data_IF_113789433223
#
_entry.id   IF_113789433223
#
_cell.length_a   1.000
_cell.length_b   1.000
_cell.length_c   1.000
_cell.angle_alpha   90.00
_cell.angle_beta   90.00
_cell.angle_gamma   90.00
#
_symmetry.space_group_name_H-M   'P 1'
#
loop_
_entity.id
_entity.type
_entity.pdbx_description
1 polymer ?
#
# COMPACT_ATOMS: atom_id res chain seq x y z
N UNK A 1 12.99 -70.66 29.26
CA UNK A 1 13.79 -69.36 28.41
C UNK A 1 12.12 -68.63 28.32
N UNK A 2 11.90 -67.35 29.15
CA UNK A 2 12.17 -65.70 28.46
C UNK A 2 12.19 -65.55 27.41
N UNK A 3 11.16 -64.71 27.00
CA UNK A 3 11.01 -63.35 27.14
C UNK A 3 9.68 -62.73 27.47
N UNK A 4 8.94 -62.11 27.78
CA UNK A 4 7.61 -61.36 27.81
C UNK A 4 7.74 -60.12 27.72
N UNK A 5 7.39 -59.31 26.60
CA UNK A 5 7.61 -58.38 26.07
C UNK A 5 6.59 -57.07 25.90
N UNK A 6 6.46 -57.01 27.18
CA UNK A 6 5.18 -55.72 27.22
C UNK A 6 5.86 -54.92 26.93
N UNK A 7 5.37 -54.09 25.82
CA UNK A 7 5.74 -53.02 24.96
C UNK A 7 4.97 -51.57 26.13
N UNK A 8 5.55 -51.29 27.27
CA UNK A 8 5.17 -49.99 28.06
C UNK A 8 4.75 -49.08 27.06
N UNK A 9 3.81 -48.70 26.19
CA UNK A 9 3.84 -47.31 25.84
C UNK A 9 3.64 -46.33 26.46
N UNK A 10 4.42 -45.47 27.16
CA UNK A 10 4.70 -44.48 27.47
C UNK A 10 4.28 -43.14 26.64
N UNK A 11 2.45 -43.04 27.40
CA UNK A 11 1.89 -41.76 26.69
C UNK A 11 2.42 -40.58 27.33
N UNK A 12 2.99 -40.17 26.23
CA UNK A 12 3.81 -38.64 26.79
C UNK A 12 2.37 -37.66 26.81
N UNK A 13 2.04 -37.24 27.71
CA UNK A 13 1.35 -36.08 27.83
C UNK A 13 1.16 -34.97 26.68
N UNK A 14 0.63 -34.93 26.14
CA UNK A 14 0.88 -33.48 24.71
C UNK A 14 0.17 -32.84 25.82
N UNK A 15 1.32 -31.86 25.72
CA UNK A 15 1.37 -30.35 26.65
C UNK A 15 -0.02 -29.46 25.64
N UNK A 16 -0.89 -30.12 26.26
CA UNK A 16 -2.11 -28.88 26.08
C UNK A 16 -1.54 -27.38 26.99
N UNK A 17 -1.91 -26.23 26.62
CA UNK A 17 -1.86 -24.88 26.74
C UNK A 17 -0.81 -24.21 26.87
N UNK A 18 -0.30 -24.11 25.41
CA UNK A 18 -0.06 -23.01 25.09
C UNK A 18 -1.59 -22.28 24.71
N UNK A 19 -2.16 -21.60 25.37
CA UNK A 19 -3.34 -20.95 25.04
C UNK A 19 -2.92 -19.94 24.12
N UNK A 20 -3.58 -19.69 23.02
CA UNK A 20 -3.48 -18.72 21.87
C UNK A 20 -3.67 -17.40 22.38
N UNK A 21 -2.81 -16.95 22.78
CA UNK A 21 -2.70 -15.59 22.58
C UNK A 21 -3.17 -15.15 20.54
N UNK A 22 -4.66 -14.64 20.75
CA UNK A 22 -4.91 -14.48 19.32
C UNK A 22 -3.20 -13.81 18.54
N UNK A 23 -2.84 -13.63 17.30
CA UNK A 23 -1.85 -13.59 17.14
C UNK A 23 -1.76 -11.74 17.44
N UNK A 24 -1.04 -10.93 18.30
CA UNK A 24 -0.95 -10.03 18.47
C UNK A 24 -1.24 -8.65 17.29
N UNK A 25 -1.87 -8.29 17.66
CA UNK A 25 -2.42 -7.39 15.94
C UNK A 25 -1.13 -6.67 15.74
N UNK A 26 -0.23 -6.99 15.35
CA UNK A 26 0.94 -5.98 15.59
C UNK A 26 1.42 -4.94 14.81
N UNK A 27 0.05 -4.77 14.47
CA UNK A 27 0.42 -3.40 14.14
C UNK A 27 -1.18 -3.25 13.82
N UNK A 28 -2.02 -1.79 15.18
CA UNK A 28 -3.34 -1.42 14.97
C UNK A 28 -3.71 -0.31 14.83
N UNK A 29 -2.79 1.07 14.36
CA UNK A 29 -2.80 2.16 14.09
C UNK A 29 -2.80 2.06 12.53
N UNK A 30 -3.84 2.35 11.34
CA UNK A 30 -3.24 3.43 10.33
C UNK A 30 -3.55 4.34 10.35
N UNK A 31 -2.34 4.97 9.67
CA UNK A 31 -1.49 6.15 9.12
C UNK A 31 -2.02 6.45 8.37
N UNK A 32 -2.48 5.78 7.20
CA UNK A 32 -3.68 6.30 5.68
C UNK A 32 -3.68 4.89 5.10
N UNK A 33 -4.52 4.56 4.20
CA UNK A 33 -5.00 3.75 3.32
C UNK A 33 -5.08 4.10 1.66
N UNK A 34 -4.75 3.58 0.57
CA UNK A 34 -4.77 3.88 -0.16
C UNK A 34 -5.50 3.03 -1.35
N UNK A 35 -5.94 3.47 -2.53
CA UNK A 35 -6.90 2.45 -2.91
C UNK A 35 -6.73 2.82 -4.49
N UNK A 36 -6.47 1.71 -5.13
CA UNK A 36 -6.36 1.71 -6.40
C UNK A 36 -7.33 2.27 -7.14
N UNK A 37 -8.48 2.22 -7.00
CA UNK A 37 -9.62 2.39 -7.66
C UNK A 37 -10.71 2.41 -6.31
N UNK A 38 -11.72 3.06 -6.97
CA UNK A 38 -13.45 3.10 -6.25
C UNK A 38 -14.46 2.43 -7.27
N UNK A 39 -15.51 1.69 -6.29
CA UNK A 39 -16.38 0.76 -7.02
C UNK A 39 -17.27 1.10 -6.42
N UNK A 40 -18.44 1.27 -7.24
CA UNK A 40 -19.94 1.39 -6.10
C UNK A 40 -21.06 0.10 -5.95
N UNK A 41 -20.13 -0.70 -6.45
CA UNK A 41 -20.83 -2.32 -6.08
C UNK A 41 -20.35 -2.86 -4.98
N UNK A 42 -19.10 -2.63 -4.57
CA UNK A 42 -19.01 -3.34 -2.64
C UNK A 42 -18.69 -2.28 -2.43
N UNK A 43 -18.65 -2.33 -0.51
CA UNK A 43 -18.19 -1.58 0.08
C UNK A 43 -16.61 -1.64 0.76
N UNK A 44 -16.44 -0.69 1.29
CA UNK A 44 -14.97 0.18 1.08
C UNK A 44 -14.06 -1.09 1.61
N UNK A 45 -14.32 -1.77 2.56
CA UNK A 45 -13.73 -2.47 3.74
C UNK A 45 -13.29 -4.18 2.38
N UNK A 46 -14.13 -4.21 1.61
CA UNK A 46 -13.96 -5.04 0.46
C UNK A 46 -12.90 -4.30 -0.31
N UNK A 47 -12.38 -3.46 -0.45
CA UNK A 47 -11.60 -3.47 -1.95
C UNK A 47 -10.22 -3.19 -1.85
N UNK A 48 -9.80 -3.57 -2.60
CA UNK A 48 -8.67 -3.91 -2.46
C UNK A 48 -7.82 -2.41 -2.27
N UNK A 49 -6.77 -2.74 -1.17
CA UNK A 49 -5.97 -1.25 -0.59
C UNK A 49 -4.71 -1.88 0.20
N UNK A 50 -4.10 -0.77 -0.20
CA UNK A 50 -2.83 -0.44 0.04
C UNK A 50 -2.51 0.34 1.96
N UNK A 51 -2.62 -0.04 2.84
CA UNK A 51 -2.71 0.50 4.10
C UNK A 51 -0.96 0.67 4.68
N UNK A 52 -1.10 1.99 5.05
CA UNK A 52 0.21 2.13 6.11
C UNK A 52 0.06 2.12 7.55
N UNK A 53 1.12 1.95 7.89
CA UNK A 53 0.40 0.98 9.59
C UNK A 53 1.40 1.71 10.55
N UNK A 54 1.31 1.85 11.77
CA UNK A 54 2.43 2.02 12.80
C UNK A 54 2.26 0.77 13.87
N UNK A 55 2.97 0.22 14.10
CA UNK A 55 3.38 -0.88 14.69
C UNK A 55 4.11 -0.41 16.22
N UNK A 56 3.76 -0.75 17.27
CA UNK A 56 4.20 -0.07 18.42
C UNK A 56 4.59 -0.83 19.31
N UNK A 57 5.93 -0.95 19.99
CA UNK A 57 6.50 -1.90 20.87
C UNK A 57 5.89 -1.80 22.06
N UNK A 58 4.95 -2.53 22.81
CA UNK A 58 4.14 -2.63 23.82
C UNK A 58 4.47 -2.34 24.80
N UNK A 59 5.79 -2.09 25.41
CA UNK A 59 6.44 -0.90 26.20
C UNK A 59 6.92 0.13 25.95
N UNK A 60 6.74 0.65 25.32
CA UNK A 60 7.39 1.80 24.20
C UNK A 60 6.32 2.20 22.99
N UNK A 61 5.34 3.23 23.51
CA UNK A 61 4.31 2.89 22.58
C UNK A 61 4.81 4.94 21.86
N UNK A 62 5.77 5.30 21.98
CA UNK A 62 6.53 6.28 21.37
C UNK A 62 7.04 5.55 20.34
N UNK A 63 8.00 4.38 20.28
CA UNK A 63 8.95 4.16 19.24
C UNK A 63 7.63 3.15 18.33
N UNK A 64 6.81 3.71 17.38
CA UNK A 64 6.65 2.85 16.30
C UNK A 64 7.47 2.81 15.21
N UNK A 65 7.15 2.11 14.46
CA UNK A 65 7.75 1.30 12.64
C UNK A 65 6.80 1.39 12.31
N UNK A 66 7.19 1.92 10.85
CA UNK A 66 6.05 1.70 9.92
C UNK A 66 5.93 0.34 9.22
N UNK A 67 4.52 -0.22 9.11
CA UNK A 67 4.34 -1.70 8.26
C UNK A 67 3.67 -1.04 7.15
N UNK A 68 3.99 -1.96 5.57
CA UNK A 68 2.95 -1.80 4.41
C UNK A 68 2.89 -2.99 4.30
N UNK A 69 0.94 -3.21 4.34
CA UNK A 69 0.54 -3.76 3.75
C UNK A 69 -0.65 -3.43 2.59
N UNK A 70 -0.68 -5.13 1.84
CA UNK A 70 -2.03 -5.09 0.89
C UNK A 70 -3.03 -5.45 1.63
N UNK A 71 -4.14 -5.33 0.90
CA UNK A 71 -5.43 -6.08 1.34
C UNK A 71 -5.71 -6.48 -0.60
N UNK A 72 -5.87 -7.67 -0.08
CA UNK A 72 -6.46 -8.18 -1.80
C UNK A 72 -8.74 -8.27 -1.51
N UNK A 73 -8.98 -7.83 -2.75
CA UNK A 73 -10.83 -8.46 -2.70
C UNK A 73 -11.03 -9.44 -1.95
N UNK A 74 -12.24 -9.17 -0.83
CA UNK A 74 -12.88 -9.75 -0.13
C UNK A 74 -11.97 -10.55 1.17
N UNK A 75 -10.76 -9.81 1.23
CA UNK A 75 -9.48 -10.54 2.11
C UNK A 75 -9.75 -10.04 3.50
N UNK A 76 -10.08 -11.62 4.25
CA UNK A 76 -10.03 -11.30 5.50
C UNK A 76 -8.82 -11.13 6.34
N UNK A 77 -7.62 -11.34 5.94
CA UNK A 77 -6.15 -10.85 6.32
C UNK A 77 -5.20 -10.16 5.55
N UNK A 78 -4.90 -9.00 6.04
CA UNK A 78 -3.27 -8.32 5.16
C UNK A 78 -2.65 -8.88 4.46
N UNK A 79 -2.06 -9.22 3.73
CA UNK A 79 -0.56 -9.45 3.23
C UNK A 79 0.53 -8.31 3.56
N UNK A 80 1.63 -8.85 4.37
CA UNK A 80 2.38 -7.78 4.67
C UNK A 80 3.49 -7.62 3.57
N UNK A 81 3.46 -6.71 3.11
CA UNK A 81 4.50 -6.15 1.93
C UNK A 81 5.91 -5.61 2.45
N UNK A 82 5.61 -5.18 3.41
CA UNK A 82 6.93 -4.29 4.80
C UNK A 82 6.91 -4.29 5.53
N UNK A 83 8.00 -4.52 6.25
CA UNK A 83 8.01 -3.91 7.93
C UNK A 83 9.35 -3.65 8.01
N UNK A 84 9.45 -2.40 8.67
CA UNK A 84 11.12 -1.76 8.41
C UNK A 84 11.39 -0.94 9.90
N UNK A 85 11.59 -1.54 11.00
CA UNK A 85 11.85 -0.65 12.08
C UNK A 85 12.98 0.36 11.58
N UNK A 86 12.51 1.63 12.35
CA UNK A 86 13.82 3.02 12.77
C UNK A 86 13.30 3.93 11.55
N UNK A 87 12.26 3.71 10.63
CA UNK A 87 11.90 4.63 9.29
C UNK A 87 11.21 5.50 9.44
N UNK A 88 10.71 6.73 9.15
CA UNK A 88 9.96 7.51 9.67
C UNK A 88 9.12 7.99 7.96
N UNK A 89 7.78 7.96 7.34
CA UNK A 89 7.69 8.33 6.25
C UNK A 89 7.75 9.84 5.86
N UNK A 90 8.28 10.03 4.96
CA UNK A 90 7.74 11.76 4.39
C UNK A 90 7.19 11.96 3.85
N UNK A 91 7.09 11.45 2.75
CA UNK A 91 6.76 11.54 1.22
C UNK A 91 6.05 10.37 0.97
N UNK A 92 4.59 10.43 0.87
CA UNK A 92 3.70 9.57 -0.26
C UNK A 92 3.13 9.99 -1.57
N UNK A 93 3.30 9.38 -2.89
CA UNK A 93 2.87 9.59 -4.34
C UNK A 93 1.79 8.44 -4.26
N UNK A 94 0.76 8.49 -4.72
CA UNK A 94 -0.61 7.46 -5.47
C UNK A 94 -0.85 8.12 -6.78
N UNK A 95 -1.00 6.50 -7.52
CA UNK A 95 -1.60 7.00 -8.72
C UNK A 95 -2.40 5.54 -9.05
N UNK A 96 -3.43 5.58 -9.57
CA UNK A 96 -4.46 4.34 -10.00
C UNK A 96 -3.96 2.85 -9.52
N UNK A 97 -2.45 2.86 -10.07
CA UNK A 97 -1.80 1.24 -9.79
C UNK A 97 -0.61 1.26 -9.68
N UNK A 98 0.46 2.39 -8.74
CA UNK A 98 1.37 2.65 -8.38
C UNK A 98 1.27 3.57 -7.15
N UNK A 99 2.16 3.28 -6.18
CA UNK A 99 1.87 4.05 -4.70
C UNK A 99 3.56 3.54 -4.77
N UNK A 100 4.26 5.12 -4.69
CA UNK A 100 5.53 5.38 -3.90
C UNK A 100 4.94 6.15 -2.65
N UNK A 101 6.44 5.36 -1.73
CA UNK A 101 6.26 5.04 -0.26
C UNK A 101 7.46 6.11 0.23
N UNK A 102 7.84 6.85 0.39
CA UNK A 102 9.67 7.70 0.73
C UNK A 102 9.77 7.66 2.39
N UNK A 103 10.39 6.56 2.99
CA UNK A 103 10.65 7.00 4.44
C UNK A 103 12.17 7.23 4.53
N UNK A 104 12.32 7.98 5.02
CA UNK A 104 13.89 8.54 5.73
C UNK A 104 14.17 7.67 7.04
N UNK A 105 15.59 6.87 7.01
CA UNK A 105 16.45 6.45 8.29
C UNK A 105 17.07 7.69 8.50
N UNK A 106 17.83 7.50 9.56
CA UNK A 106 19.17 7.98 10.62
C UNK A 106 20.74 8.33 8.95
N UNK A 107 20.47 7.59 7.97
CA UNK A 107 21.49 7.73 6.89
C UNK A 107 21.24 7.32 5.24
N UNK A 108 20.10 7.37 4.99
CA UNK A 108 19.27 7.13 3.95
C UNK A 108 18.28 7.08 3.46
N UNK A 109 17.74 8.08 2.33
CA UNK A 109 16.12 8.15 1.83
C UNK A 109 15.65 6.68 1.54
N UNK A 110 14.65 5.89 1.68
CA UNK A 110 14.26 4.37 1.78
C UNK A 110 12.97 4.56 0.51
N UNK A 111 12.91 4.48 -0.85
CA UNK A 111 11.88 4.50 -1.63
C UNK A 111 11.35 3.04 -1.91
N UNK A 112 10.01 2.79 -1.75
CA UNK A 112 9.34 1.43 -1.88
C UNK A 112 8.26 2.23 -3.07
N UNK A 113 8.07 1.13 -3.61
CA UNK A 113 6.80 1.48 -5.04
C UNK A 113 6.36 0.08 -5.08
N UNK A 114 4.86 0.44 -4.48
CA UNK A 114 4.24 -0.77 -4.70
C UNK A 114 3.22 -0.52 -6.34
N UNK A 115 2.76 -1.91 -6.89
CA UNK A 115 2.33 -1.80 -7.98
C UNK A 115 1.23 -2.14 -7.36
N UNK A 116 -0.36 -2.37 -8.64
CA UNK A 116 -1.13 -3.14 -8.27
C UNK A 116 -1.42 -3.32 -10.12
N UNK A 117 -1.16 -4.96 -10.07
CA UNK A 117 -1.32 -5.25 -11.40
C UNK A 117 -1.88 -6.91 -11.46
N UNK A 118 -2.94 -7.10 -12.20
CA UNK A 118 -3.89 -8.77 -12.31
C UNK A 118 -4.40 -8.42 -10.97
N UNK A 119 -4.85 -7.74 -10.15
CA UNK A 119 -5.61 -8.16 -9.23
C UNK A 119 -4.87 -7.87 -8.05
N UNK A 120 -3.47 -8.07 -7.57
CA UNK A 120 -2.15 -8.54 -6.43
C UNK A 120 -1.77 -6.97 -6.38
N UNK A 121 -1.49 -6.23 -5.02
CA UNK A 121 -0.36 -5.71 -5.04
C UNK A 121 0.80 -6.50 -4.92
N UNK A 122 1.82 -5.83 -5.38
CA UNK A 122 2.93 -5.98 -5.06
C UNK A 122 4.62 -5.40 -4.27
N UNK A 123 4.92 -6.05 -4.05
CA UNK A 123 6.17 -4.11 -3.87
C UNK A 123 7.59 -4.76 -5.26
N UNK A 124 7.74 -3.77 -5.85
CA UNK A 124 7.93 -3.65 -7.34
C UNK A 124 9.32 -3.15 -6.66
N UNK A 125 9.69 -2.35 -5.83
CA UNK A 125 10.25 -1.83 -5.75
C UNK A 125 11.46 -1.84 -4.34
N UNK A 126 12.13 -1.61 -3.88
CA UNK A 126 12.61 -1.36 -2.42
C UNK A 126 14.33 -1.36 -2.51
N UNK A 127 14.39 0.77 -2.90
CA UNK A 127 15.72 0.65 -2.71
C UNK A 127 16.12 2.11 -1.37
N UNK A 128 17.22 2.40 -1.35
CA UNK A 128 18.35 3.46 -0.27
C UNK A 128 19.10 3.97 -1.14
N UNK A 129 18.90 5.38 -0.99
CA UNK A 129 19.43 6.41 -1.36
C UNK A 129 20.30 7.42 -0.37
N UNK A 130 21.85 8.04 -0.38
CA UNK A 130 21.63 8.60 0.77
C UNK A 130 21.27 10.45 -0.07
N UNK A 131 20.91 10.42 -0.88
CA UNK A 131 20.36 11.30 -1.92
C UNK A 131 19.06 11.20 -2.11
N UNK A 132 18.21 12.42 -2.13
CA UNK A 132 16.47 12.32 -1.98
C UNK A 132 16.30 11.81 -3.49
N UNK A 133 15.37 10.95 -3.88
CA UNK A 133 14.82 10.51 -4.94
C UNK A 133 13.83 11.49 -5.76
N UNK A 134 13.89 11.70 -6.96
CA UNK A 134 13.17 12.54 -8.08
C UNK A 134 11.94 11.59 -8.04
N UNK A 135 10.48 11.81 -7.47
CA UNK A 135 9.55 11.33 -8.56
C UNK A 135 8.76 12.33 -9.53
N UNK A 136 8.72 11.94 -10.67
CA UNK A 136 7.81 12.57 -11.92
C UNK A 136 6.51 11.88 -12.13
N UNK A 137 5.64 12.16 -12.74
CA UNK A 137 4.54 11.64 -12.98
C UNK A 137 3.92 12.06 -14.59
N UNK A 138 3.86 11.24 -15.28
CA UNK A 138 2.71 11.74 -16.40
C UNK A 138 1.45 10.93 -16.47
N UNK A 139 1.29 11.13 -17.85
CA UNK A 139 -0.41 10.86 -17.75
C UNK A 139 -0.39 8.81 -17.69
N UNK A 140 0.69 8.24 -18.33
CA UNK A 140 0.62 6.72 -19.01
C UNK A 140 1.99 6.15 -17.86
N UNK A 141 3.05 7.18 -16.82
CA UNK A 141 4.23 6.82 -16.02
C UNK A 141 4.08 7.26 -14.92
N UNK A 142 5.18 6.68 -14.02
CA UNK A 142 5.41 7.53 -13.14
C UNK A 142 6.95 6.84 -12.93
N UNK A 143 7.81 7.80 -13.08
CA UNK A 143 9.40 7.93 -12.80
C UNK A 143 9.90 7.97 -11.67
N UNK A 144 10.83 7.42 -11.08
CA UNK A 144 11.57 7.51 -10.05
C UNK A 144 13.10 7.65 -9.97
N UNK A 145 13.86 8.69 -9.82
CA UNK A 145 15.20 9.04 -10.37
C UNK A 145 15.64 9.10 -9.15
N UNK A 146 16.64 7.53 -8.82
CA UNK A 146 17.58 7.42 -7.66
C UNK A 146 19.20 7.82 -8.11
N UNK A 147 19.31 9.64 -7.58
CA UNK A 147 20.45 9.94 -7.45
C UNK A 147 22.12 8.44 -6.55
N UNK A 148 22.66 8.76 -7.17
CA UNK A 148 24.02 7.51 -7.32
C UNK A 148 24.28 7.73 -5.45
N UNK A 149 24.92 6.54 -4.80
CA UNK A 149 25.87 7.41 -3.64
C UNK A 149 27.26 7.52 -3.66
N UNK A 150 27.65 7.79 -4.96
CA UNK A 150 28.70 7.91 -5.07
C UNK A 150 28.91 8.92 -6.15
N UNK A 151 29.34 10.19 -6.49
CA UNK A 151 29.71 10.93 -7.31
C UNK A 151 29.85 10.79 -8.77
N UNK A 152 30.26 9.32 -9.02
CA UNK A 152 30.98 8.94 -10.71
C UNK A 152 29.87 7.82 -11.15
N UNK A 153 29.20 7.60 -10.13
CA UNK A 153 27.98 6.73 -10.80
C UNK A 153 27.09 7.64 -11.66
N UNK A 154 26.27 7.10 -12.33
CA UNK A 154 25.19 7.48 -13.15
C UNK A 154 23.43 7.22 -12.41
N UNK A 155 22.82 8.45 -12.57
CA UNK A 155 21.25 8.42 -11.66
C UNK A 155 20.59 6.75 -12.46
N UNK A 156 20.08 6.16 -11.52
CA UNK A 156 19.38 4.97 -11.83
C UNK A 156 17.72 5.46 -11.83
N UNK A 157 16.87 5.55 -13.26
CA UNK A 157 15.33 5.49 -13.19
C UNK A 157 15.16 4.31 -13.55
N UNK A 158 13.72 4.76 -13.05
CA UNK A 158 12.93 3.31 -13.07
C UNK A 158 11.46 3.66 -13.08
N UNK A 159 10.65 2.89 -14.17
CA UNK A 159 9.65 3.63 -14.82
C UNK A 159 8.72 2.28 -14.58
N UNK A 160 7.24 2.86 -13.97
CA UNK A 160 6.54 2.22 -13.97
C UNK A 160 4.79 2.25 -14.46
N UNK A 161 4.62 1.72 -15.47
CA UNK A 161 3.35 1.80 -16.39
C UNK A 161 2.32 2.45 -14.91
N UNK A 162 1.35 3.56 -15.82
CA UNK A 162 0.11 3.51 -14.97
C UNK A 162 -0.95 2.83 -15.67
N UNK A 163 -1.21 1.63 -14.97
CA UNK A 163 -2.49 1.20 -15.59
C UNK A 163 -3.70 1.73 -15.46
N UNK A 164 -4.18 2.43 -16.29
CA UNK A 164 -5.68 3.20 -16.23
C UNK A 164 -6.61 1.88 -16.19
N UNK A 165 -7.11 1.56 -15.41
CA UNK A 165 -8.52 0.91 -15.25
C UNK A 165 -9.56 1.38 -16.61
N UNK A 166 -9.58 0.40 -17.25
CA UNK A 166 -11.09 0.99 -18.30
C UNK A 166 -12.16 1.45 -17.25
N UNK A 167 -12.22 2.76 -17.19
CA UNK A 167 -13.42 2.74 -15.93
C UNK A 167 -14.46 2.60 -16.95
N UNK A 168 -15.47 1.32 -15.91
CA UNK A 168 -16.57 0.99 -16.06
C UNK A 168 -17.37 2.17 -16.94
N UNK A 169 -17.52 2.26 -18.25
CA UNK A 169 -18.20 3.37 -18.51
C UNK A 169 -19.42 3.33 -17.86
N UNK A 170 -20.45 3.85 -17.26
CA UNK A 170 -21.20 3.26 -16.33
C UNK A 170 -22.75 2.83 -17.46
N UNK A 171 -23.21 1.44 -17.47
CA UNK A 171 -24.14 1.17 -18.47
C UNK A 171 -24.99 2.35 -17.87
N UNK A 172 -25.27 3.06 -18.90
CA UNK A 172 -26.13 4.45 -18.82
C UNK A 172 -25.76 5.78 -19.08
N UNK A 173 -24.43 5.84 -19.49
CA UNK A 173 -23.92 7.04 -20.05
C UNK A 173 -24.49 7.34 -21.27
N UNK A 174 -25.80 7.60 -21.67
CA UNK A 174 -27.15 7.79 -22.43
C UNK A 174 -26.15 9.36 -23.71
N UNK A 175 -25.86 8.45 -24.57
CA UNK A 175 -24.82 9.67 -25.41
C UNK A 175 -26.80 10.49 -25.62
N UNK A 176 -26.24 11.93 -25.20
CA UNK A 176 -27.17 12.90 -25.55
C UNK A 176 -28.39 13.66 -24.52
N UNK A 177 -27.42 13.28 -23.08
CA UNK A 177 -28.21 14.22 -21.97
C UNK A 177 -28.02 15.42 -22.08
N UNK A 178 -29.20 16.70 -22.83
CA UNK A 178 -28.60 18.02 -22.67
C UNK A 178 -28.09 18.58 -21.59
N UNK A 179 -26.80 18.94 -22.08
CA UNK A 179 -26.30 20.01 -21.41
C UNK A 179 -27.37 21.30 -20.70
N UNK A 180 -27.60 21.04 -19.30
CA UNK A 180 -28.48 22.38 -18.78
C UNK A 180 -27.24 23.62 -19.23
N UNK A 181 -27.79 24.22 -20.14
CA UNK A 181 -27.29 25.58 -20.58
C UNK A 181 -26.86 26.27 -19.11
N UNK A 182 -26.10 26.75 -19.08
CA UNK A 182 -25.77 28.30 -18.21
C UNK A 182 -26.66 28.88 -18.46
N UNK A 183 -27.02 29.87 -17.11
CA UNK A 183 -27.70 30.58 -17.71
C UNK A 183 -27.63 31.86 -18.43
N UNK A 184 -27.83 32.25 -19.72
CA UNK A 184 -27.52 33.76 -20.39
C UNK A 184 -27.52 34.85 -19.58
N UNK A 185 -26.61 35.44 -19.31
CA UNK A 185 -26.65 37.02 -18.74
C UNK A 185 -27.20 37.70 -19.73
N UNK A 186 -28.41 37.83 -19.65
CA UNK A 186 -28.56 38.89 -20.35
C UNK A 186 -28.69 40.46 -20.22
N UNK A 187 -28.21 40.92 -20.96
CA UNK A 187 -27.69 42.65 -21.10
C UNK A 187 -28.98 43.33 -21.58
N UNK A 188 -29.59 44.04 -20.73
CA UNK A 188 -30.25 44.90 -20.72
C UNK A 188 -29.48 46.27 -19.48
N UNK A 189 -29.31 47.03 -19.82
CA UNK A 189 -29.36 48.67 -20.83
C UNK A 189 -29.94 49.59 -19.94
N UNK A 190 -30.00 50.78 -20.67
CA UNK A 190 -29.80 52.20 -19.87
C UNK A 190 -28.83 52.97 -19.23
N UNK A 191 -28.22 53.58 -19.76
CA UNK A 191 -28.10 55.11 -20.10
C UNK A 191 -28.60 56.23 -19.28
N UNK A 192 -27.91 57.17 -19.92
CA UNK A 192 -27.69 58.53 -19.31
C UNK A 192 -26.88 58.73 -18.01
#
# INVERSE_FOLDING_TARGET
MIVLLVALWLAVPVSAEQRGRPPEKRCSEILTTLYPHWSTRATRENWPRVELRVCHVVDLPTRGWPEIVAWTEHSKEPVVLRDDAGISIVRLVATESVFVIVGVSATRELVYVVTYEEGAFRLALFEGSKYRAAIDMSDDKLTLKMPPDEAAQPVTVYEFPILTQPSARPEGWLPGAPRLGAPGRDRTGRGE
#
